data_IF_136352988661
#
_entry.id   IF_136352988661
#
_cell.length_a   1.000
_cell.length_b   1.000
_cell.length_c   1.000
_cell.angle_alpha   90.00
_cell.angle_beta   90.00
_cell.angle_gamma   90.00
#
_symmetry.space_group_name_H-M   'P 1'
#
loop_
_entity.id
_entity.type
_entity.pdbx_description
1 polymer ?
#
# COMPACT_ATOMS: atom_id res chain seq x y z
N UNK A 1 -15.62 5.28 -12.84
CA UNK A 1 -15.09 5.72 -11.92
C UNK A 1 -14.05 6.75 -13.16
N UNK A 2 -13.94 8.12 -12.30
CA UNK A 2 -13.06 8.97 -13.15
C UNK A 2 -11.55 8.70 -13.02
N UNK A 3 -10.61 8.94 -13.41
CA UNK A 3 -9.51 9.10 -13.40
C UNK A 3 -8.29 10.21 -13.90
N UNK A 4 -7.59 10.96 -13.48
CA UNK A 4 -7.17 12.48 -13.64
C UNK A 4 -5.02 12.31 -13.67
N UNK A 5 -5.04 12.63 -14.79
CA UNK A 5 -3.59 12.36 -15.27
C UNK A 5 -3.10 14.48 -15.63
N UNK A 6 -2.33 14.59 -14.65
CA UNK A 6 -2.73 16.14 -15.03
C UNK A 6 -3.89 17.29 -15.17
N UNK A 7 -3.83 17.48 -16.51
CA UNK A 7 -4.99 18.49 -16.97
C UNK A 7 -5.46 17.62 -17.51
N UNK A 8 -5.47 16.68 -17.88
CA UNK A 8 -6.47 14.98 -18.84
C UNK A 8 -7.43 14.23 -17.75
N UNK A 9 -8.55 14.56 -17.54
CA UNK A 9 -9.41 13.44 -17.49
C UNK A 9 -9.55 12.29 -18.17
N UNK A 10 -10.44 11.10 -17.38
CA UNK A 10 -10.70 10.04 -18.33
C UNK A 10 -11.75 9.24 -17.38
N UNK A 11 -12.64 9.11 -18.17
CA UNK A 11 -13.60 7.80 -17.43
C UNK A 11 -13.31 6.77 -18.12
N UNK A 12 -13.59 5.82 -16.86
CA UNK A 12 -13.36 4.03 -17.47
C UNK A 12 -14.44 3.60 -16.19
N UNK A 13 -15.01 2.79 -17.26
CA UNK A 13 -16.11 1.95 -16.47
C UNK A 13 -16.04 0.31 -16.45
N UNK A 14 -15.14 0.07 -16.95
CA UNK A 14 -14.39 -1.53 -16.37
C UNK A 14 -12.91 -1.58 -15.62
N UNK A 15 -12.91 -2.27 -14.64
CA UNK A 15 -11.62 -2.87 -14.17
C UNK A 15 -10.98 -2.53 -15.09
N UNK A 16 -10.40 -3.84 -16.24
CA UNK A 16 -9.48 -3.32 -17.22
C UNK A 16 -8.98 -2.06 -17.15
N UNK A 17 -9.83 -1.41 -18.24
CA UNK A 17 -9.71 -0.17 -18.35
C UNK A 17 -9.08 1.40 -17.71
N UNK A 18 -9.45 0.92 -16.48
CA UNK A 18 -9.00 1.54 -15.16
C UNK A 18 -7.33 1.06 -14.87
N UNK A 19 -7.46 -0.65 -14.72
CA UNK A 19 -6.01 -1.02 -14.38
C UNK A 19 -4.74 -0.56 -15.68
N UNK A 20 -5.16 -0.04 -16.97
CA UNK A 20 -4.48 0.09 -17.72
C UNK A 20 -4.34 1.67 -17.75
N UNK A 21 -4.97 3.00 -17.19
CA UNK A 21 -5.39 4.02 -17.44
C UNK A 21 -4.45 4.06 -15.93
N UNK A 22 -4.40 3.40 -15.16
CA UNK A 22 -3.86 3.61 -13.62
C UNK A 22 -2.26 3.28 -13.90
N UNK A 23 -2.05 2.05 -14.81
CA UNK A 23 -0.54 2.05 -14.75
C UNK A 23 -0.06 2.89 -15.96
N UNK A 24 -1.02 3.69 -16.88
CA UNK A 24 -0.08 5.14 -17.27
C UNK A 24 0.20 6.11 -16.68
N UNK A 25 -0.04 6.03 -15.71
CA UNK A 25 0.24 7.43 -14.21
C UNK A 25 -1.46 7.57 -14.11
N UNK A 26 -2.49 7.65 -14.55
CA UNK A 26 -3.93 8.16 -13.75
C UNK A 26 -4.15 7.59 -12.61
N UNK A 27 -4.67 9.03 -12.04
CA UNK A 27 -5.06 8.53 -10.26
C UNK A 27 -6.87 8.88 -10.62
N UNK A 28 -7.34 7.44 -9.65
CA UNK A 28 -8.73 7.91 -9.20
C UNK A 28 -9.23 9.56 -8.64
N UNK A 29 -9.91 9.79 -9.54
CA UNK A 29 -10.71 11.18 -8.22
C UNK A 29 -11.81 11.00 -8.38
N UNK A 30 -12.57 11.14 -7.56
CA UNK A 30 -14.52 11.49 -7.08
C UNK A 30 -14.49 9.92 -5.72
N UNK A 31 -15.68 10.02 -5.13
CA UNK A 31 -16.42 8.60 -3.99
C UNK A 31 -15.82 7.83 -4.08
N UNK A 32 -15.57 7.21 -5.62
CA UNK A 32 -14.97 5.84 -5.97
C UNK A 32 -13.56 5.49 -6.22
N UNK A 33 -12.91 6.88 -5.61
CA UNK A 33 -11.27 6.76 -5.09
C UNK A 33 -11.22 5.92 -3.90
N UNK A 34 -12.55 5.49 -3.33
CA UNK A 34 -12.23 4.87 -1.61
C UNK A 34 -11.79 3.60 -1.31
N UNK A 35 -11.23 2.86 -2.60
CA UNK A 35 -10.22 2.09 -2.36
C UNK A 35 -8.66 2.17 -3.02
N UNK A 36 -8.18 3.27 -1.86
CA UNK A 36 -6.65 3.60 -2.61
C UNK A 36 -6.09 2.44 -1.45
N UNK A 37 -5.84 1.13 -1.12
CA UNK A 37 -4.91 -0.03 -0.88
C UNK A 37 -4.79 -1.01 -1.87
N UNK A 38 -5.05 -0.29 -3.62
CA UNK A 38 -3.86 -1.49 -4.15
C UNK A 38 -3.39 -0.47 -5.30
N UNK A 39 -2.43 -0.07 -5.17
CA UNK A 39 -1.57 0.51 -6.30
C UNK A 39 -0.33 0.16 -5.35
N UNK A 40 0.41 -0.71 -5.31
CA UNK A 40 1.92 -1.12 -5.37
C UNK A 40 2.51 -1.48 -6.53
N UNK A 41 3.28 -0.57 -6.78
CA UNK A 41 4.21 -0.55 -8.12
C UNK A 41 5.25 -1.82 -8.10
N UNK A 42 4.83 -2.33 -9.34
CA UNK A 42 5.54 -3.48 -9.78
C UNK A 42 7.28 -3.25 -10.15
N UNK A 43 8.04 -2.85 -9.12
CA UNK A 43 9.07 -2.60 -9.27
C UNK A 43 10.27 -2.51 -8.27
N UNK A 44 10.64 -3.22 -7.24
CA UNK A 44 11.27 -3.40 -6.35
C UNK A 44 11.14 -3.70 -4.68
N UNK A 45 11.01 -4.59 -4.29
CA UNK A 45 11.70 -4.91 -3.22
C UNK A 45 11.30 -4.75 -2.07
N UNK A 46 10.39 -3.63 -1.59
CA UNK A 46 10.19 -3.63 -0.59
C UNK A 46 8.17 -3.50 -0.20
N UNK A 47 7.93 -4.25 0.08
CA UNK A 47 6.47 -4.21 0.47
C UNK A 47 6.16 -3.25 1.61
N UNK A 48 6.21 -2.12 1.62
CA UNK A 48 6.21 -1.21 2.74
C UNK A 48 5.18 -2.07 4.03
N UNK A 49 5.77 -2.52 4.81
CA UNK A 49 5.25 -2.64 6.27
C UNK A 49 4.92 -1.72 6.33
N UNK A 50 4.80 -0.74 6.60
CA UNK A 50 4.43 0.27 6.53
C UNK A 50 2.49 1.09 6.20
N UNK A 51 2.67 0.06 5.22
CA UNK A 51 1.12 -0.33 4.84
C UNK A 51 0.10 -0.78 5.87
N UNK A 52 1.20 -2.15 7.08
CA UNK A 52 0.49 -2.86 7.79
C UNK A 52 -0.24 -1.92 8.68
N UNK A 53 -0.96 -2.73 9.65
CA UNK A 53 -1.34 -2.16 10.88
C UNK A 53 -0.08 -2.67 11.64
N UNK A 54 -0.47 -1.83 12.99
CA UNK A 54 0.57 -2.06 14.27
C UNK A 54 0.16 -3.63 15.05
N UNK A 55 -1.55 -4.33 14.51
CA UNK A 55 -1.24 -5.47 15.36
C UNK A 55 -0.43 -6.33 14.60
N UNK A 56 -0.45 -6.17 13.23
CA UNK A 56 -0.28 -6.90 11.76
C UNK A 56 1.19 -7.23 11.91
N UNK A 57 2.18 -5.99 12.07
CA UNK A 57 3.52 -5.89 12.42
C UNK A 57 3.94 -6.55 13.61
N UNK A 58 3.24 -6.34 15.16
CA UNK A 58 3.05 -7.62 16.33
C UNK A 58 3.15 -8.80 15.94
N UNK A 59 2.03 -9.15 14.81
CA UNK A 59 1.83 -10.48 14.39
C UNK A 59 3.16 -11.04 13.87
N UNK A 60 3.64 -10.15 13.01
CA UNK A 60 4.74 -11.02 12.08
C UNK A 60 5.87 -11.06 12.83
N UNK A 61 5.82 -9.82 13.67
CA UNK A 61 7.27 -10.11 14.69
C UNK A 61 7.37 -11.46 15.89
N UNK A 62 6.34 -11.30 16.02
CA UNK A 62 5.75 -12.51 16.78
C UNK A 62 6.45 -13.68 16.48
N UNK A 63 5.82 -14.37 14.98
CA UNK A 63 6.23 -15.10 14.04
C UNK A 63 7.28 -15.50 14.10
N UNK A 64 8.13 -14.02 13.72
CA UNK A 64 9.91 -13.82 13.78
C UNK A 64 10.42 -14.43 14.83
N UNK A 65 9.60 -14.51 16.09
CA UNK A 65 10.48 -14.84 17.51
C UNK A 65 11.41 -13.59 17.83
N UNK A 66 10.28 -12.62 17.86
CA UNK A 66 10.56 -11.15 18.05
C UNK A 66 10.24 -11.04 19.28
N UNK A 67 10.78 -11.42 20.64
CA UNK A 67 9.90 -10.89 22.11
C UNK A 67 10.01 -9.15 22.11
N UNK A 68 9.08 -8.91 23.33
CA UNK A 68 9.18 -7.85 23.24
C UNK A 68 8.92 -6.34 22.33
N UNK A 69 8.19 -7.00 20.85
CA UNK A 69 7.76 -6.02 19.97
C UNK A 69 5.92 -5.55 20.79
N UNK A 70 5.84 -6.00 21.71
CA UNK A 70 3.92 -5.51 21.74
C UNK A 70 4.59 -3.97 22.75
N UNK A 71 5.98 -3.58 23.04
CA UNK A 71 5.85 -2.40 23.77
C UNK A 71 6.52 -1.37 22.51
N UNK A 72 6.52 -1.55 21.55
CA UNK A 72 7.14 -1.00 20.37
C UNK A 72 6.15 -0.44 19.58
N UNK A 73 6.30 0.76 19.11
CA UNK A 73 5.24 1.67 18.30
C UNK A 73 5.37 1.28 17.06
N UNK A 74 4.85 1.77 15.79
CA UNK A 74 4.39 1.19 14.21
C UNK A 74 5.91 1.33 13.94
N UNK A 75 6.54 2.62 14.40
CA UNK A 75 7.65 2.79 13.61
C UNK A 75 8.96 1.47 13.75
N UNK A 76 9.39 1.84 15.19
CA UNK A 76 10.35 0.68 15.75
C UNK A 76 9.96 -0.75 15.37
N UNK A 77 8.40 -1.15 14.78
CA UNK A 77 8.55 -2.63 14.77
C UNK A 77 8.77 -2.91 13.30
N UNK A 78 8.96 -1.73 12.61
CA UNK A 78 8.74 -1.55 10.94
C UNK A 78 10.27 -1.61 10.90
N UNK A 79 11.32 -0.89 11.59
CA UNK A 79 12.79 -0.85 11.96
C UNK A 79 13.10 -2.32 12.21
N UNK A 80 12.72 -2.50 13.03
CA UNK A 80 12.98 -4.28 13.66
C UNK A 80 12.43 -5.01 12.40
N UNK A 81 11.54 -5.34 11.65
CA UNK A 81 11.32 -6.03 11.05
C UNK A 81 11.76 -5.96 9.72
N UNK A 82 12.03 -5.02 9.13
CA UNK A 82 13.13 -4.46 7.72
C UNK A 82 14.54 -4.76 8.26
N UNK A 83 14.91 -4.92 9.30
CA UNK A 83 16.40 -5.54 9.21
C UNK A 83 16.79 -6.85 9.64
N UNK A 84 15.79 -7.36 10.16
CA UNK A 84 15.50 -8.95 9.91
C UNK A 84 15.57 -9.37 8.34
N UNK A 85 15.02 -9.10 7.54
CA UNK A 85 14.53 -9.41 6.32
C UNK A 85 15.98 -9.09 5.23
#
# INVERSE_FOLDING_TARGET
MILKKDNVERIAETETAIRKLMRQGFEPIGEDAFNKDNKENPDKADKPLEGMTVAELKALAKEKGLEGVSALNKEDLLAVLKDVV
#
